data_IF_160987060377
#
_entry.id   IF_160987060377
#
_cell.length_a   1.000
_cell.length_b   1.000
_cell.length_c   1.000
_cell.angle_alpha   90.00
_cell.angle_beta   90.00
_cell.angle_gamma   90.00
#
_symmetry.space_group_name_H-M   'P 1'
#
loop_
_entity.id
_entity.type
_entity.pdbx_description
1 polymer ?
#
# COMPACT_ATOMS: atom_id res chain seq x y z
N UNK A 1 15.23 -11.00 16.52
CA UNK A 1 15.31 -11.70 15.05
C UNK A 1 15.42 -10.32 14.51
N UNK A 2 16.47 -10.69 13.21
CA UNK A 2 16.61 -9.39 12.44
C UNK A 2 16.43 -10.27 10.95
N UNK A 3 15.32 -9.18 10.23
CA UNK A 3 15.22 -9.33 8.80
C UNK A 3 15.95 -8.21 7.93
N UNK A 4 16.60 -9.02 6.97
CA UNK A 4 17.15 -8.30 5.90
C UNK A 4 17.33 -7.95 4.61
N UNK A 5 15.93 -8.96 3.89
CA UNK A 5 15.48 -9.07 3.16
C UNK A 5 13.80 -9.36 2.84
N UNK A 6 13.63 -9.49 1.36
CA UNK A 6 12.27 -9.83 1.55
C UNK A 6 12.45 -11.34 0.53
N UNK A 7 12.15 -12.54 1.26
CA UNK A 7 12.62 -14.11 0.53
C UNK A 7 11.37 -14.31 -0.30
N UNK A 8 10.46 -13.75 -0.72
CA UNK A 8 9.16 -14.04 -1.57
C UNK A 8 8.14 -13.47 -0.82
N UNK A 9 6.95 -14.45 -1.61
CA UNK A 9 5.15 -13.83 -1.46
C UNK A 9 4.83 -15.63 -0.41
N UNK A 10 3.98 -15.02 0.47
CA UNK A 10 3.42 -15.72 1.09
C UNK A 10 2.92 -17.12 0.04
N UNK A 11 2.20 -17.08 -0.90
CA UNK A 11 1.74 -18.18 -1.78
C UNK A 11 2.80 -18.73 -2.45
N UNK A 12 4.28 -18.38 -2.30
CA UNK A 12 5.46 -19.03 -2.85
C UNK A 12 6.20 -19.95 -1.97
N UNK A 13 5.69 -20.21 -0.87
CA UNK A 13 5.80 -20.74 0.52
C UNK A 13 5.34 -21.83 0.82
N UNK A 14 5.67 -23.15 1.32
CA UNK A 14 5.07 -24.37 2.17
C UNK A 14 4.77 -23.98 3.31
N UNK A 15 3.11 -23.82 3.69
CA UNK A 15 2.60 -23.74 5.30
C UNK A 15 2.82 -24.72 6.23
N UNK A 16 2.79 -25.86 5.36
CA UNK A 16 2.47 -26.94 6.02
C UNK A 16 3.02 -27.23 7.35
N UNK A 17 2.47 -27.32 8.52
CA UNK A 17 2.78 -27.29 9.86
C UNK A 17 4.28 -26.04 10.21
N UNK A 18 3.58 -25.44 9.71
CA UNK A 18 4.44 -23.82 10.21
C UNK A 18 3.57 -22.74 11.15
N UNK A 19 3.58 -22.48 11.61
CA UNK A 19 2.87 -20.67 12.65
C UNK A 19 3.39 -19.71 11.33
N UNK A 20 2.05 -19.19 11.08
CA UNK A 20 2.41 -17.22 10.61
C UNK A 20 2.48 -16.56 10.99
N UNK A 21 3.55 -15.61 11.68
CA UNK A 21 3.44 -14.62 12.02
C UNK A 21 3.45 -13.30 11.11
N UNK A 22 2.42 -12.76 11.61
CA UNK A 22 2.30 -11.37 11.07
C UNK A 22 3.06 -10.10 11.43
N UNK A 23 3.44 -9.24 11.01
CA UNK A 23 3.78 -7.66 10.93
C UNK A 23 3.35 -7.12 10.56
N UNK A 24 3.07 -5.80 11.32
CA UNK A 24 1.81 -4.94 10.40
C UNK A 24 2.87 -3.57 10.41
N UNK A 25 3.00 -3.17 8.63
CA UNK A 25 3.91 -2.32 7.72
C UNK A 25 2.67 -1.87 7.70
N UNK A 26 2.29 -0.47 7.95
CA UNK A 26 1.61 0.60 7.36
C UNK A 26 1.73 1.52 6.23
N UNK A 27 1.28 1.40 5.28
CA UNK A 27 1.37 2.15 3.54
C UNK A 27 2.76 3.22 4.03
N UNK A 28 1.99 4.14 4.64
CA UNK A 28 3.30 5.16 4.83
C UNK A 28 4.95 5.17 5.33
N UNK A 29 4.86 4.27 5.72
CA UNK A 29 5.87 3.35 6.61
C UNK A 29 6.37 2.37 5.61
N UNK A 30 5.98 1.90 4.57
CA UNK A 30 6.46 0.46 3.54
C UNK A 30 7.60 0.97 2.66
N UNK A 31 7.80 2.16 2.85
CA UNK A 31 9.43 2.53 1.87
C UNK A 31 10.12 2.77 2.76
N UNK A 32 10.53 2.92 4.15
CA UNK A 32 11.41 2.77 5.10
C UNK A 32 12.08 1.93 5.23
N UNK A 33 13.81 1.85 5.31
CA UNK A 33 14.60 0.88 5.16
C UNK A 33 14.42 0.08 7.02
N UNK A 34 14.42 0.91 7.66
CA UNK A 34 14.49 0.15 8.76
C UNK A 34 13.65 0.30 9.86
N UNK A 35 12.84 -0.53 10.32
CA UNK A 35 11.80 -0.75 11.18
C UNK A 35 12.01 -1.48 12.65
N UNK A 36 11.50 -1.58 13.67
CA UNK A 36 11.71 -2.25 14.89
C UNK A 36 9.97 -2.82 15.00
N UNK A 37 9.08 -3.85 14.97
CA UNK A 37 7.88 -4.38 15.24
C UNK A 37 7.68 -5.34 16.09
N UNK A 38 6.41 -5.82 16.39
CA UNK A 38 6.11 -7.07 17.26
C UNK A 38 5.16 -7.73 16.48
N UNK A 39 5.52 -8.94 16.59
CA UNK A 39 4.13 -9.50 15.80
C UNK A 39 2.92 -9.95 16.28
N UNK A 40 2.20 -10.27 15.72
CA UNK A 40 0.92 -10.70 16.10
C UNK A 40 0.90 -11.94 17.17
N UNK A 41 1.98 -12.72 17.27
CA UNK A 41 2.57 -13.83 18.49
C UNK A 41 3.51 -13.11 19.25
N UNK A 42 3.91 -11.64 19.33
CA UNK A 42 4.38 -11.26 20.67
C UNK A 42 5.87 -11.18 20.38
N UNK A 43 6.52 -11.71 19.01
CA UNK A 43 7.83 -11.98 18.39
C UNK A 43 8.32 -10.45 18.10
N UNK A 44 9.60 -10.10 18.99
CA UNK A 44 10.10 -8.92 18.68
C UNK A 44 10.79 -9.20 17.01
N UNK A 45 10.82 -8.13 15.95
CA UNK A 45 11.32 -8.39 14.55
C UNK A 45 11.91 -6.84 14.57
N UNK A 46 13.19 -7.18 14.50
CA UNK A 46 13.96 -6.02 13.69
C UNK A 46 14.24 -5.76 12.34
N UNK A 47 13.86 -5.15 11.46
CA UNK A 47 13.86 -5.06 9.38
C UNK A 47 14.63 -3.85 9.37
N UNK A 48 16.30 -4.53 8.65
CA UNK A 48 17.19 -3.56 8.08
C UNK A 48 17.03 -3.92 6.47
N UNK A 49 16.07 -3.26 5.70
CA UNK A 49 16.79 -3.33 3.92
C UNK A 49 17.43 -3.10 3.63
N UNK A 50 17.98 -3.31 2.01
CA UNK A 50 18.79 -2.70 1.81
C UNK A 50 17.73 -1.39 0.67
N UNK A 51 18.47 -0.70 0.18
CA UNK A 51 17.97 0.50 -1.38
C UNK A 51 16.68 0.16 -1.69
N UNK A 52 16.58 -1.08 -2.26
CA UNK A 52 15.58 -1.88 -3.55
C UNK A 52 13.96 -1.38 -2.72
N UNK A 53 14.26 -1.36 -1.38
CA UNK A 53 13.00 -1.25 -0.75
C UNK A 53 12.41 0.36 -0.59
N UNK A 54 13.49 1.42 -0.93
CA UNK A 54 12.90 2.68 -1.22
C UNK A 54 12.02 2.91 -2.54
N UNK A 55 12.14 2.01 -3.58
CA UNK A 55 11.07 2.16 -4.63
C UNK A 55 10.49 0.66 -4.36
N UNK A 56 10.48 -0.24 -4.48
CA UNK A 56 9.28 -1.60 -4.25
C UNK A 56 8.62 -1.40 -2.80
N UNK A 57 8.77 -0.92 -1.72
CA UNK A 57 8.61 -0.97 -0.22
C UNK A 57 8.04 -2.15 0.03
N UNK A 58 7.63 -2.58 1.32
CA UNK A 58 7.16 -3.97 2.03
C UNK A 58 5.77 -3.78 1.99
N UNK A 59 5.17 -4.56 1.26
CA UNK A 59 3.39 -4.82 1.66
C UNK A 59 3.27 -6.33 1.84
N UNK A 60 1.81 -6.22 1.44
CA UNK A 60 1.26 -7.56 1.89
C UNK A 60 1.60 -8.61 1.03
N UNK A 61 1.73 -9.74 2.28
CA UNK A 61 2.39 -11.09 1.90
C UNK A 61 3.65 -11.18 1.95
N UNK A 62 4.49 -9.97 1.79
CA UNK A 62 6.15 -10.77 1.79
C UNK A 62 6.33 -10.91 2.94
N UNK A 63 7.41 -12.01 2.37
CA UNK A 63 7.89 -13.07 4.08
C UNK A 63 8.95 -12.53 3.92
N UNK A 64 9.51 -12.25 4.92
CA UNK A 64 10.72 -11.48 5.78
C UNK A 64 11.40 -12.50 6.51
N UNK A 65 10.93 -13.48 7.19
CA UNK A 65 11.46 -14.39 7.72
C UNK A 65 11.12 -16.09 7.43
N UNK A 66 11.82 -17.03 7.10
CA UNK A 66 11.32 -18.42 7.22
C UNK A 66 12.53 -19.49 8.23
N UNK A 67 11.75 -20.03 8.69
CA UNK A 67 12.42 -21.66 8.78
C UNK A 67 11.59 -22.64 8.67
N UNK A 68 11.87 -23.67 9.45
CA UNK A 68 10.98 -25.24 9.83
C UNK A 68 10.08 -25.06 10.06
N UNK A 69 10.03 -24.11 11.74
CA UNK A 69 8.92 -23.44 12.46
C UNK A 69 8.04 -23.06 12.09
N UNK A 70 8.49 -21.84 11.60
CA UNK A 70 7.71 -20.30 11.06
C UNK A 70 7.73 -19.24 10.37
N UNK A 71 6.80 -18.46 10.06
CA UNK A 71 6.87 -17.16 8.84
C UNK A 71 6.99 -16.51 9.69
N UNK A 72 7.41 -15.55 9.27
CA UNK A 72 7.01 -13.83 9.18
C UNK A 72 6.53 -13.16 8.00
N UNK A 73 5.39 -12.93 8.13
CA UNK A 73 4.39 -11.86 6.87
C UNK A 73 4.23 -10.49 7.47
N UNK A 74 4.57 -9.89 6.30
CA UNK A 74 4.01 -8.61 6.33
C UNK A 74 2.29 -8.38 6.37
N UNK A 75 1.83 -7.59 6.52
CA UNK A 75 0.72 -6.96 6.52
C UNK A 75 0.66 -5.86 6.23
N UNK A 76 -0.21 -5.71 5.48
CA UNK A 76 -0.78 -4.19 5.71
C UNK A 76 -1.97 -3.66 5.94
N UNK A 77 -1.85 -2.83 6.99
CA UNK A 77 -3.03 -2.96 7.42
C UNK A 77 -4.32 -1.66 6.59
N UNK A 78 -5.73 -1.91 6.85
CA UNK A 78 -6.50 -1.26 5.91
C UNK A 78 -6.12 0.11 6.04
N UNK A 79 -6.55 1.38 5.49
CA UNK A 79 -6.37 2.66 5.51
C UNK A 79 -7.68 3.21 4.93
N UNK A 80 -8.10 4.76 5.27
CA UNK A 80 -8.92 5.28 4.62
C UNK A 80 -8.40 5.80 3.53
N UNK A 81 -9.37 6.38 2.32
CA UNK A 81 -9.01 6.42 0.91
C UNK A 81 -10.15 6.87 0.44
N UNK A 82 -10.02 7.71 -0.81
CA UNK A 82 -10.96 7.98 -1.71
C UNK A 82 -11.10 7.18 -2.57
N UNK A 83 -12.30 6.83 -3.12
CA UNK A 83 -12.34 5.47 -4.42
C UNK A 83 -13.16 6.47 -4.80
N UNK A 84 -12.18 6.83 -6.47
CA UNK A 84 -12.84 8.48 -7.55
C UNK A 84 -13.43 7.14 -8.80
N UNK A 85 -15.22 7.24 -9.13
CA UNK A 85 -15.32 6.73 -10.07
C UNK A 85 -15.76 8.20 -10.91
N UNK A 86 -15.90 8.15 -12.28
CA UNK A 86 -16.25 8.31 -13.57
C UNK A 86 -17.92 8.61 -13.74
N UNK A 87 -18.65 9.10 -13.95
CA UNK A 87 -20.09 9.03 -14.40
C UNK A 87 -20.09 8.93 -16.06
N UNK A 88 -21.02 7.91 -16.83
CA UNK A 88 -21.11 7.84 -17.61
C UNK A 88 -21.10 8.80 -18.48
N UNK A 89 -20.51 8.92 -20.11
CA UNK A 89 -20.03 9.63 -21.32
C UNK A 89 -19.28 10.90 -20.08
N UNK A 90 -18.46 10.75 -19.37
CA UNK A 90 -17.69 11.67 -18.42
C UNK A 90 -16.02 10.85 -18.10
N UNK A 91 -15.74 10.13 -19.45
CA UNK A 91 -14.40 8.59 -19.23
C UNK A 91 -13.36 9.95 -19.46
N UNK A 92 -13.42 11.17 -19.88
CA UNK A 92 -12.26 12.28 -20.17
C UNK A 92 -11.97 12.65 -19.53
N UNK A 93 -12.86 13.39 -18.00
CA UNK A 93 -12.40 13.54 -17.05
C UNK A 93 -11.29 12.71 -15.95
N UNK A 94 -11.18 11.19 -16.54
CA UNK A 94 -10.03 10.81 -15.97
C UNK A 94 -8.39 11.80 -15.75
N UNK A 95 -8.29 11.80 -16.90
CA UNK A 95 -6.80 12.77 -16.77
C UNK A 95 -7.12 14.15 -15.88
N UNK A 96 -8.25 14.74 -15.75
CA UNK A 96 -8.05 15.78 -14.83
C UNK A 96 -8.06 15.15 -13.34
N UNK A 97 -8.93 13.87 -12.88
CA UNK A 97 -8.41 13.73 -11.88
C UNK A 97 -6.93 12.49 -11.41
N UNK A 98 -6.42 12.30 -12.39
CA UNK A 98 -5.39 11.73 -12.13
C UNK A 98 -3.75 12.97 -12.00
N UNK A 99 -4.29 14.08 -12.78
CA UNK A 99 -3.87 15.11 -12.46
C UNK A 99 -3.65 15.60 -11.94
N UNK A 100 -4.74 16.36 -11.31
CA UNK A 100 -4.87 16.74 -9.81
C UNK A 100 -4.78 15.75 -8.93
N UNK A 101 -4.54 14.81 -8.74
CA UNK A 101 -4.24 14.24 -7.52
C UNK A 101 -2.62 13.73 -7.36
N UNK A 102 -2.14 13.50 -8.78
CA UNK A 102 -0.71 13.66 -8.84
C UNK A 102 -0.12 15.13 -9.05
N UNK A 103 -0.69 16.44 -9.25
CA UNK A 103 -0.34 17.45 -8.66
C UNK A 103 -0.08 17.88 -7.09
N UNK A 104 -0.73 16.98 -6.65
CA UNK A 104 -0.95 16.97 -5.12
C UNK A 104 0.50 15.92 -4.46
N UNK A 105 1.32 15.30 -5.08
CA UNK A 105 2.12 14.53 -5.16
C UNK A 105 1.48 12.94 -4.28
N UNK A 106 0.25 13.04 -4.27
CA UNK A 106 -0.61 11.65 -3.54
C UNK A 106 -0.24 10.57 -3.96
N UNK A 107 -0.54 9.35 -3.35
CA UNK A 107 -0.32 8.08 -3.91
C UNK A 107 -1.71 7.67 -4.89
N UNK A 108 -0.99 7.08 -6.24
CA UNK A 108 -2.76 6.71 -7.18
C UNK A 108 -2.78 5.41 -7.71
N UNK A 109 -3.86 4.43 -7.14
CA UNK A 109 -3.66 3.36 -7.67
C UNK A 109 -4.96 2.89 -8.69
N UNK A 110 -5.06 2.03 -9.38
CA UNK A 110 -6.45 1.51 -9.97
C UNK A 110 -7.12 0.77 -9.13
N UNK A 111 -8.11 1.57 -9.04
CA UNK A 111 -9.42 0.40 -8.20
C UNK A 111 -10.02 -0.38 -8.93
N UNK A 112 -11.30 -0.90 -8.52
CA UNK A 112 -12.11 -2.06 -9.20
C UNK A 112 -12.86 -0.77 -10.55
N UNK A 113 -13.54 -1.65 -11.62
CA UNK A 113 -14.58 -1.41 -12.17
C UNK A 113 -13.49 -0.51 -12.88
N UNK A 114 -12.54 0.23 -13.04
CA UNK A 114 -11.83 1.45 -13.72
C UNK A 114 -12.12 2.84 -12.83
N UNK A 115 -12.09 2.35 -11.44
CA UNK A 115 -12.27 3.68 -10.45
C UNK A 115 -10.38 3.51 -10.12
N UNK A 116 -10.53 4.68 -9.44
CA UNK A 116 -8.84 5.36 -9.26
C UNK A 116 -9.05 5.28 -7.60
N UNK A 117 -7.90 4.84 -6.99
CA UNK A 117 -7.83 4.77 -5.67
C UNK A 117 -7.16 6.03 -5.17
N UNK A 118 -7.13 6.93 -4.49
CA UNK A 118 -5.62 7.47 -3.18
C UNK A 118 -6.06 7.49 -1.86
N UNK A 119 -5.20 8.11 -1.19
CA UNK A 119 -5.26 8.02 0.02
C UNK A 119 -5.97 9.38 0.58
N UNK A 120 -7.13 9.45 1.58
CA UNK A 120 -8.02 10.36 1.95
C UNK A 120 -7.13 11.21 2.58
N UNK A 121 -7.64 12.51 2.91
CA UNK A 121 -7.66 13.61 3.35
C UNK A 121 -8.69 14.22 3.06
N UNK A 122 -9.79 15.50 3.99
CA UNK A 122 -10.58 15.80 3.78
C UNK A 122 -10.75 17.04 2.59
N UNK A 123 -9.44 18.07 2.00
CA UNK A 123 -9.21 18.73 1.18
C UNK A 123 -9.38 17.78 -0.22
N UNK A 124 -8.48 17.16 -0.44
CA UNK A 124 -8.67 15.41 -1.04
C UNK A 124 -10.02 15.51 -1.39
N UNK A 125 -10.93 14.88 -0.56
CA UNK A 125 -12.06 14.69 -1.11
C UNK A 125 -13.02 15.90 -1.62
N UNK A 126 -13.32 16.92 -0.92
CA UNK A 126 -13.42 17.67 -1.56
C UNK A 126 -13.47 18.56 -2.52
N UNK A 127 -12.06 18.77 -3.20
CA UNK A 127 -11.83 18.84 -4.44
C UNK A 127 -12.43 18.08 -5.30
N UNK A 128 -12.35 16.65 -5.54
CA UNK A 128 -12.50 15.67 -6.19
C UNK A 128 -13.92 15.62 -6.24
N UNK A 129 -14.97 16.36 -5.19
CA UNK A 129 -16.25 15.86 -5.47
C UNK A 129 -16.89 17.13 -6.33
N UNK A 130 -15.96 18.17 -6.50
CA UNK A 130 -15.78 19.42 -7.24
C UNK A 130 -15.82 19.56 -8.89
N UNK A 131 -15.17 18.33 -8.93
CA UNK A 131 -15.13 18.02 -10.77
C UNK A 131 -16.26 17.33 -11.03
N UNK A 132 -16.94 18.14 -12.01
CA UNK A 132 -17.70 17.86 -12.77
C UNK A 132 -17.27 16.35 -13.53
N UNK A 133 -18.40 15.71 -13.63
CA UNK A 133 -19.27 14.45 -14.10
C UNK A 133 -18.03 12.88 -13.16
N UNK A 134 -17.45 13.30 -11.67
CA UNK A 134 -16.91 12.64 -10.88
C UNK A 134 -17.43 12.67 -9.73
N UNK A 135 -16.98 11.03 -9.15
CA UNK A 135 -17.74 11.06 -7.77
C UNK A 135 -16.77 10.01 -6.99
N UNK A 136 -16.83 10.55 -5.97
CA UNK A 136 -15.51 10.25 -5.00
C UNK A 136 -16.01 10.20 -3.24
N UNK A 137 -15.72 9.56 -3.07
CA UNK A 137 -15.95 8.50 -1.92
C UNK A 137 -14.98 8.05 -0.85
N UNK A 138 -15.20 8.34 0.30
CA UNK A 138 -14.53 7.95 1.44
C UNK A 138 -14.82 6.38 1.50
N UNK A 139 -13.77 5.62 1.74
CA UNK A 139 -13.78 3.84 2.08
C UNK A 139 -12.74 3.70 2.87
N UNK A 140 -12.86 2.51 3.42
CA UNK A 140 -11.47 2.04 3.63
C UNK A 140 -11.28 0.16 3.40
N UNK A 141 -10.05 0.17 2.91
CA UNK A 141 -9.40 -0.96 2.46
C UNK A 141 -7.49 -1.24 2.80
N UNK A 142 -7.36 -2.11 2.33
CA UNK A 142 -6.02 -2.66 2.03
C UNK A 142 -5.47 -1.84 0.86
N UNK A 143 -4.37 -0.80 0.55
CA UNK A 143 -3.85 -0.68 -0.75
C UNK A 143 -3.01 -2.13 -0.93
N UNK A 144 -3.42 -2.17 -2.67
CA UNK A 144 -2.66 -3.33 -3.49
C UNK A 144 -1.15 -2.09 -4.07
N UNK A 145 -0.22 -2.64 -3.43
CA UNK A 145 1.02 -1.95 -4.49
C UNK A 145 1.01 -2.01 -5.58
N UNK A 146 0.56 -3.57 -6.01
CA UNK A 146 0.79 -4.12 -7.95
C UNK A 146 -0.33 -2.96 -8.31
N UNK A 147 -1.37 -2.50 -8.11
CA UNK A 147 -1.90 -2.06 -8.66
C UNK A 147 -1.42 0.19 -8.86
N UNK A 148 -0.52 0.40 -8.19
CA UNK A 148 0.16 1.92 -8.35
C UNK A 148 0.13 1.88 -9.66
N UNK A 149 -0.67 3.50 -9.59
CA UNK A 149 0.05 4.38 -11.21
C UNK A 149 1.16 4.76 -10.99
N UNK A 150 1.16 5.80 -9.46
CA UNK A 150 1.57 6.29 -9.47
C UNK A 150 3.40 5.92 -9.50
N UNK A 151 4.23 6.15 -9.63
CA UNK A 151 5.64 5.69 -9.95
C UNK A 151 6.20 5.07 -8.13
N UNK A 152 5.73 5.97 -6.86
CA UNK A 152 6.18 5.81 -5.55
C UNK A 152 4.97 6.42 -4.92
N UNK A 153 5.03 5.95 -3.92
CA UNK A 153 3.70 6.13 -2.69
C UNK A 153 4.55 7.35 -2.09
N UNK A 154 5.73 7.17 -1.72
CA UNK A 154 6.61 8.14 -0.94
C UNK A 154 6.38 9.70 -0.97
N UNK A 155 5.90 10.30 -0.40
CA UNK A 155 6.21 11.83 -0.93
C UNK A 155 7.69 12.20 -0.74
N UNK A 156 8.02 12.77 -1.45
CA UNK A 156 9.03 13.41 -1.90
C UNK A 156 9.66 14.23 -1.18
N UNK A 157 10.36 14.84 -0.38
CA UNK A 157 10.70 15.81 0.33
C UNK A 157 12.08 16.56 -1.04
N UNK A 158 11.02 17.47 -1.51
CA UNK A 158 12.12 18.48 -2.49
C UNK A 158 13.05 19.56 -1.34
#
# INVERSE_FOLDING_TARGET
>A
MLCEQVLGKLHDFDTTGKTIEYVDIEWHEAFKKIHKKITDKGTEVGIRMDDSILARGLYQDDVIYADDEKLVVVNTPPCEVIRVSLTSGHEKMSAKVCYEIGNRHAPLFWGENDTFITIYNEPMLVMLQKIHGVQAEKEVLKLDFDKRISASINNHHH
#
